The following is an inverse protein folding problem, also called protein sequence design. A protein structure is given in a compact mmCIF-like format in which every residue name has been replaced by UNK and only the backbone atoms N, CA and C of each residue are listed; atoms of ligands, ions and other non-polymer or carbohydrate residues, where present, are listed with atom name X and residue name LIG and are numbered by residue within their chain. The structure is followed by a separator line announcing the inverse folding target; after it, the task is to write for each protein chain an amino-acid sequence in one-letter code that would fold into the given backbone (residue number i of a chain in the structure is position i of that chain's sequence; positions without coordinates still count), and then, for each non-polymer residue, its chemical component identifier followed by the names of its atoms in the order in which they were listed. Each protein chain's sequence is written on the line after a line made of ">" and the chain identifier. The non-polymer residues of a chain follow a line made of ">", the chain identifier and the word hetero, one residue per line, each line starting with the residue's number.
data_IF_022882988574
#
_entry.id   IF_022882988574
#
_cell.length_a   1.000
_cell.length_b   1.000
_cell.length_c   1.000
_cell.angle_alpha   90.00
_cell.angle_beta   90.00
_cell.angle_gamma   90.00
#
_symmetry.space_group_name_H-M   'P 1'
#
loop_
_entity.id
_entity.type
_entity.pdbx_description
1 polymer ?
#
# COMPACT_ATOMS: atom_id res chain seq x y z
N UNK A 1 7.53 3.48 -5.14
CA UNK A 1 6.90 3.45 -4.01
C UNK A 1 7.30 2.78 -3.22
N UNK A 2 7.29 3.44 -1.22
CA UNK A 2 7.33 2.39 -0.80
C UNK A 2 6.61 2.42 0.52
N UNK A 3 5.94 1.25 1.00
CA UNK A 3 5.18 0.95 2.51
C UNK A 3 6.53 1.98 3.36
N UNK A 4 5.53 3.40 4.60
CA UNK A 4 6.38 4.00 5.14
C UNK A 4 5.53 3.29 6.73
N UNK A 5 4.49 3.02 6.83
CA UNK A 5 4.18 2.24 8.01
C UNK A 5 2.44 1.44 7.75
N UNK A 6 2.48 0.29 8.46
CA UNK A 6 1.13 -0.08 8.45
C UNK A 6 0.44 0.02 9.89
N UNK A 7 -0.56 0.13 9.95
CA UNK A 7 -1.11 0.65 10.98
C UNK A 7 -2.63 0.68 11.26
N UNK A 8 -3.52 0.04 12.61
CA UNK A 8 -5.02 -0.03 12.14
C UNK A 8 -5.40 -0.67 10.88
N UNK A 9 -4.86 -1.64 10.08
CA UNK A 9 -5.19 -2.23 9.07
C UNK A 9 -5.40 -2.10 7.83
N UNK A 10 -4.65 -0.58 7.63
CA UNK A 10 -4.48 0.44 6.48
C UNK A 10 -2.75 0.52 6.69
N UNK A 11 -2.36 0.60 4.91
CA UNK A 11 -0.93 0.66 4.56
C UNK A 11 -0.98 2.44 4.19
N UNK A 12 0.33 2.74 4.74
CA UNK A 12 0.77 4.32 4.44
C UNK A 12 1.85 3.88 3.08
N UNK A 13 1.65 3.86 2.28
CA UNK A 13 2.63 4.56 1.07
C UNK A 13 3.10 5.59 0.37
N UNK A 14 4.10 5.69 0.53
CA UNK A 14 4.82 6.95 0.25
C UNK A 14 5.04 7.20 -1.76
N UNK A 15 4.64 7.84 -1.95
CA UNK A 15 4.50 8.05 -3.71
C UNK A 15 3.85 9.38 -4.27
N UNK A 16 4.92 9.76 -5.33
CA UNK A 16 4.40 11.19 -5.51
C UNK A 16 4.53 12.24 -4.63
N UNK A 17 5.63 12.11 -3.74
CA UNK A 17 6.16 13.30 -2.83
C UNK A 17 5.34 13.36 -1.82
N UNK A 18 4.23 12.30 -1.47
CA UNK A 18 3.06 12.75 -0.80
C UNK A 18 3.30 11.05 -0.04
N UNK A 19 2.34 11.09 0.74
CA UNK A 19 1.76 9.53 1.80
C UNK A 19 0.30 9.58 1.51
N UNK A 20 0.01 8.42 1.46
CA UNK A 20 -1.33 7.91 0.59
C UNK A 20 -1.73 6.87 1.86
N UNK A 21 -2.81 7.18 2.81
CA UNK A 21 -3.20 5.87 3.38
C UNK A 21 -4.30 4.75 2.41
N UNK A 22 -4.21 3.83 2.47
CA UNK A 22 -4.45 2.90 1.44
C UNK A 22 -5.44 1.41 1.80
N UNK A 23 -6.62 1.15 1.64
CA UNK A 23 -6.95 -0.46 2.21
C UNK A 23 -6.68 -1.55 0.85
N UNK A 24 -7.45 -2.47 1.22
CA UNK A 24 -7.78 -3.29 -0.14
C UNK A 24 -8.90 -3.31 -0.93
N UNK A 25 -9.50 -3.30 -2.03
CA UNK A 25 -9.89 -2.86 -3.01
C UNK A 25 -9.60 -1.12 -3.46
N UNK A 26 -9.05 -0.44 -2.74
CA UNK A 26 -8.90 0.73 -3.60
C UNK A 26 -7.43 1.15 -4.25
N UNK A 27 -7.70 1.99 -5.55
CA UNK A 27 -6.60 2.41 -5.75
C UNK A 27 -5.51 3.56 -5.70
N UNK A 28 -4.20 2.76 -5.99
CA UNK A 28 -3.09 3.99 -5.62
C UNK A 28 -2.64 4.34 -7.31
N UNK A 29 -2.73 5.48 -7.93
CA UNK A 29 -2.97 5.93 -8.99
C UNK A 29 -3.16 4.68 -9.85
N UNK A 30 -2.58 4.01 -10.88
CA UNK A 30 -3.28 3.16 -11.69
C UNK A 30 -3.38 1.66 -11.18
N UNK A 31 -2.39 1.08 -10.40
CA UNK A 31 -3.16 0.15 -9.73
C UNK A 31 -3.78 0.11 -8.32
N UNK A 32 -4.90 -1.15 -8.43
CA UNK A 32 -5.29 -1.85 -7.22
C UNK A 32 -4.65 -2.46 -5.87
N UNK A 33 -4.76 -1.77 -4.79
CA UNK A 33 -4.24 -2.48 -3.57
C UNK A 33 -5.68 -4.22 -3.33
N UNK A 34 -4.74 -5.56 -3.17
CA UNK A 34 -5.42 -6.73 -3.48
C UNK A 34 -5.40 -7.03 -2.09
N UNK A 35 -4.22 -6.62 -1.35
CA UNK A 35 -4.15 -7.00 0.33
C UNK A 35 -3.52 -6.02 0.81
N UNK A 36 -3.03 -6.62 2.28
CA UNK A 36 -2.22 -5.68 3.02
C UNK A 36 -1.30 -7.23 4.08
N UNK A 37 0.07 -7.22 3.76
CA UNK A 37 0.94 -8.06 4.56
C UNK A 37 1.52 -6.85 5.88
N UNK A 38 0.86 -7.38 6.96
CA UNK A 38 1.69 -6.58 8.21
C UNK A 38 2.96 -6.97 9.03
N UNK A 39 2.65 -8.26 8.79
CA UNK A 39 4.14 -9.13 8.59
C UNK A 39 5.13 -8.73 7.89
N UNK A 40 5.40 -8.67 6.46
CA UNK A 40 6.15 -8.89 5.65
C UNK A 40 6.84 -6.65 5.34
N UNK A 41 5.59 -6.10 6.22
CA UNK A 41 5.58 -4.79 5.80
C UNK A 41 5.14 -4.40 4.47
N UNK A 42 3.93 -5.67 3.71
CA UNK A 42 4.27 -4.99 2.40
C UNK A 42 2.43 -4.36 1.54
N UNK A 43 2.33 -4.32 0.78
CA UNK A 43 1.33 -3.84 0.04
C UNK A 43 1.49 -4.59 -1.04
N UNK A 44 0.37 -5.75 -1.28
CA UNK A 44 -0.16 -6.24 -2.45
C UNK A 44 -1.30 -5.30 -3.54
N UNK A 45 -0.40 -5.64 -4.54
CA UNK A 45 -1.13 -4.83 -5.77
C UNK A 45 -1.46 -5.63 -6.87
N UNK A 46 -2.13 -4.99 -8.10
CA UNK A 46 -2.55 -5.59 -9.25
C UNK A 46 -1.48 -5.72 -10.13
N UNK A 47 -0.23 -5.08 -10.00
CA UNK A 47 0.87 -4.73 -10.70
C UNK A 47 2.19 -5.37 -9.67
N UNK A 48 1.66 -6.06 -8.78
CA UNK A 48 2.94 -6.70 -7.64
C UNK A 48 3.06 -5.98 -6.18
N UNK A 49 4.13 -6.65 -5.72
CA UNK A 49 3.92 -6.10 -4.28
C UNK A 49 4.62 -4.67 -3.88
N UNK A 50 4.96 -4.01 -3.13
CA UNK A 50 5.44 -2.71 -2.58
C UNK A 50 5.81 -2.86 -1.35
N UNK A 51 7.34 -2.48 -0.90
CA UNK A 51 7.94 -2.88 0.72
C UNK A 51 7.92 -1.35 1.03
#
# INVERSE_FOLDING_TARGET
>A
MRVQAIQNGMAWVYWQDKTWAVSPGEKLGQVTVTGINPQAREVLTSAGTIK
#
